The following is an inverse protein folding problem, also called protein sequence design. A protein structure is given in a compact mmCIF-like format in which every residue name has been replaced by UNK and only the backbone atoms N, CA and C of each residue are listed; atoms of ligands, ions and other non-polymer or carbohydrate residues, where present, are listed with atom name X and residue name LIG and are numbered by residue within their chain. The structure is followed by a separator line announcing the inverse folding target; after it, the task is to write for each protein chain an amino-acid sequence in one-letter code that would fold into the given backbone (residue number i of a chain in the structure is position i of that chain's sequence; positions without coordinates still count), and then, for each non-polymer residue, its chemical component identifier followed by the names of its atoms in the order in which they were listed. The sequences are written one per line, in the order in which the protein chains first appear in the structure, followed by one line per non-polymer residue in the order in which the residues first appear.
data_IF_708485099352
#
_entry.id   IF_708485099352
#
_cell.length_a   1.000
_cell.length_b   1.000
_cell.length_c   1.000
_cell.angle_alpha   90.00
_cell.angle_beta   90.00
_cell.angle_gamma   90.00
#
_symmetry.space_group_name_H-M   'P 1'
#
loop_
_entity.id
_entity.type
_entity.pdbx_description
1 polymer ?
#
# COMPACT_ATOMS: atom_id res chain seq x y z
N UNK A 1 5.93 4.21 21.23
CA UNK A 1 5.72 5.37 19.88
C UNK A 1 6.01 4.88 18.24
N UNK A 2 5.32 5.01 18.00
CA UNK A 2 5.31 5.08 16.21
C UNK A 2 6.54 5.66 15.89
N UNK A 3 7.64 5.29 15.34
CA UNK A 3 8.76 5.45 14.96
C UNK A 3 9.13 5.62 13.20
N UNK A 4 9.92 6.60 12.57
CA UNK A 4 10.55 6.28 11.51
C UNK A 4 11.80 5.80 11.43
N UNK A 5 12.33 5.10 10.74
CA UNK A 5 13.56 4.41 11.04
C UNK A 5 14.65 4.17 9.17
N UNK A 6 15.42 4.00 9.27
CA UNK A 6 16.35 3.29 8.06
C UNK A 6 15.63 1.99 7.30
N UNK A 7 14.91 1.26 8.65
CA UNK A 7 13.79 0.90 7.84
C UNK A 7 12.88 0.71 7.12
N UNK A 8 12.03 2.02 7.77
CA UNK A 8 10.79 2.71 7.25
C UNK A 8 11.34 2.66 5.20
N UNK A 9 9.90 2.01 4.59
CA UNK A 9 9.74 2.54 3.08
C UNK A 9 9.09 3.98 3.17
N UNK A 10 9.99 4.92 2.84
CA UNK A 10 9.42 6.31 2.58
C UNK A 10 9.55 7.23 1.03
N UNK A 11 9.66 5.95 0.02
CA UNK A 11 9.65 6.00 -1.21
C UNK A 11 8.40 6.24 -1.99
N UNK A 12 7.25 6.87 -1.10
CA UNK A 12 6.03 6.90 -1.79
C UNK A 12 5.53 8.32 -1.93
N UNK A 13 6.74 9.67 -1.62
CA UNK A 13 6.53 10.79 -1.84
C UNK A 13 5.97 11.26 -1.12
N UNK A 14 6.05 11.08 0.25
CA UNK A 14 4.98 11.73 1.62
C UNK A 14 5.88 12.77 1.70
N UNK A 15 5.27 14.21 2.39
CA UNK A 15 5.60 15.23 2.58
C UNK A 15 6.11 14.97 4.45
N UNK A 16 6.70 16.06 4.56
CA UNK A 16 7.12 15.81 6.10
C UNK A 16 5.91 16.33 7.04
N UNK A 17 5.00 17.02 6.30
CA UNK A 17 4.11 17.22 7.41
C UNK A 17 3.16 15.87 7.21
N UNK A 18 3.14 15.22 6.43
CA UNK A 18 2.17 13.79 6.26
C UNK A 18 2.93 13.03 7.48
N UNK A 19 4.31 12.42 7.58
CA UNK A 19 4.90 11.59 7.68
C UNK A 19 4.35 12.33 9.70
N UNK A 20 4.39 14.01 10.22
CA UNK A 20 4.56 14.05 11.65
C UNK A 20 3.27 14.28 11.85
N UNK A 21 2.03 14.12 10.61
CA UNK A 21 0.71 13.84 11.37
C UNK A 21 0.53 12.22 11.64
N UNK A 22 0.85 11.62 10.81
CA UNK A 22 1.10 10.18 11.24
C UNK A 22 1.86 9.99 12.64
N UNK A 23 3.20 9.93 12.77
CA UNK A 23 3.85 10.27 13.76
C UNK A 23 2.83 10.56 15.14
N UNK A 24 2.30 12.15 15.19
CA UNK A 24 1.30 12.50 16.26
C UNK A 24 -0.13 11.37 16.49
N UNK A 25 -0.39 11.19 15.24
CA UNK A 25 -1.80 10.06 15.36
C UNK A 25 -1.96 8.44 15.59
N UNK A 26 -0.27 8.05 16.03
CA UNK A 26 -0.19 6.84 16.33
C UNK A 26 0.79 7.36 17.23
N UNK A 27 0.92 7.86 18.15
CA UNK A 27 2.51 8.60 19.08
C UNK A 27 2.29 7.60 20.50
N UNK A 28 0.87 6.64 20.49
CA UNK A 28 0.82 5.45 21.86
C UNK A 28 0.87 4.20 21.48
N UNK A 29 0.75 4.13 20.25
CA UNK A 29 0.78 2.96 19.35
C UNK A 29 2.02 1.90 19.74
N UNK A 30 2.71 0.71 20.12
CA UNK A 30 3.30 -0.40 19.94
C UNK A 30 2.92 -1.51 19.51
N UNK A 31 1.89 -1.42 18.97
CA UNK A 31 1.36 -2.99 18.57
C UNK A 31 1.76 -2.93 17.16
N UNK A 32 1.54 -4.09 16.44
CA UNK A 32 1.65 -4.78 14.41
C UNK A 32 0.07 -3.94 14.22
N UNK A 33 0.20 -2.84 13.36
CA UNK A 33 -0.97 -2.60 12.91
C UNK A 33 -1.23 -2.40 11.47
N UNK A 34 -1.86 -2.49 10.28
CA UNK A 34 -2.55 -1.89 9.34
C UNK A 34 -3.76 -1.05 9.17
N UNK A 35 -3.80 0.49 9.35
CA UNK A 35 -4.58 1.32 8.95
C UNK A 35 -4.86 2.16 7.96
N UNK A 36 -5.65 2.40 7.31
CA UNK A 36 -6.08 3.00 6.63
C UNK A 36 -6.74 4.45 7.06
N UNK A 37 -6.15 5.59 6.65
CA UNK A 37 -6.76 7.10 7.13
C UNK A 37 -6.76 7.81 6.24
N UNK A 38 -8.12 9.00 6.50
CA UNK A 38 -8.23 10.03 5.26
C UNK A 38 -7.44 11.00 6.13
N UNK A 39 -6.81 11.55 5.11
CA UNK A 39 -5.67 12.64 5.57
C UNK A 39 -6.54 13.65 5.76
N UNK A 40 -6.32 14.61 6.72
CA UNK A 40 -6.89 16.26 6.54
C UNK A 40 -6.58 17.10 5.36
N UNK A 41 -7.70 17.54 5.06
CA UNK A 41 -7.99 17.81 3.55
C UNK A 41 -6.52 19.32 3.49
N UNK A 42 -6.08 20.05 4.63
CA UNK A 42 -4.55 20.98 4.49
C UNK A 42 -2.84 20.22 4.37
N UNK A 43 -3.56 18.98 4.55
CA UNK A 43 -2.49 17.90 4.16
C UNK A 43 -2.45 17.98 2.40
N UNK A 44 -3.43 17.77 1.79
CA UNK A 44 -3.30 17.62 0.06
C UNK A 44 -3.33 16.29 0.41
N UNK A 45 -3.11 15.96 -1.15
CA UNK A 45 -3.18 14.51 -1.49
C UNK A 45 -1.85 13.43 -1.76
N UNK A 46 -1.82 12.10 -1.63
CA UNK A 46 -0.91 11.26 -1.97
C UNK A 46 -1.32 10.45 -3.12
N UNK A 47 -0.22 10.18 -3.67
CA UNK A 47 -0.30 9.34 -4.99
C UNK A 47 -0.79 7.98 -4.19
N UNK A 48 -1.70 7.55 -5.40
CA UNK A 48 -2.09 6.29 -5.03
C UNK A 48 -2.09 5.37 -6.48
N UNK A 49 -1.16 4.62 -6.09
CA UNK A 49 -0.60 3.31 -7.54
C UNK A 49 -1.85 2.39 -7.59
N UNK A 50 -3.06 2.15 -6.87
CA UNK A 50 -3.86 1.08 -7.03
C UNK A 50 -4.94 1.64 -7.89
N UNK A 51 -4.95 0.73 -9.04
CA UNK A 51 -6.46 1.48 -10.11
C UNK A 51 -7.40 0.21 -9.86
N UNK A 52 -8.49 0.58 -9.91
CA UNK A 52 -9.57 -0.45 -9.50
C UNK A 52 -10.82 0.39 -9.27
N UNK A 53 -12.01 -0.27 -8.93
CA UNK A 53 -13.11 -0.27 -8.26
C UNK A 53 -13.43 0.42 -7.13
N UNK A 54 -11.92 -0.04 -6.25
CA UNK A 54 -12.00 0.21 -4.86
C UNK A 54 -11.39 2.10 -4.77
N UNK A 55 -10.71 2.34 -6.10
CA UNK A 55 -10.33 3.95 -6.10
C UNK A 55 -10.81 4.24 -7.09
N UNK A 56 -12.50 4.05 -7.50
CA UNK A 56 -13.07 4.84 -8.09
C UNK A 56 -12.89 4.32 -9.29
N UNK A 57 -11.94 3.80 -10.23
CA UNK A 57 -12.36 3.52 -11.55
C UNK A 57 -12.96 2.04 -11.84
N UNK A 58 -13.67 1.96 -13.22
CA UNK A 58 -13.99 1.03 -13.92
C UNK A 58 -13.19 -0.24 -13.50
N UNK A 59 -13.64 -1.69 -13.38
CA UNK A 59 -13.03 -2.75 -13.26
C UNK A 59 -11.96 -3.24 -14.71
N UNK A 60 -10.98 -2.97 -14.10
CA UNK A 60 -10.12 -3.85 -15.11
C UNK A 60 -9.99 -4.83 -15.66
N UNK A 61 -9.72 -5.07 -16.97
CA UNK A 61 -9.64 -6.77 -17.49
C UNK A 61 -8.09 -6.97 -17.84
N UNK A 62 -8.13 -8.46 -17.99
CA UNK A 62 -6.57 -8.93 -18.85
C UNK A 62 -6.22 -8.11 -19.94
N UNK A 63 -7.24 -7.59 -20.87
CA UNK A 63 -6.68 -7.08 -22.19
C UNK A 63 -6.01 -5.11 -21.77
N UNK A 64 -6.43 -5.17 -20.16
CA UNK A 64 -5.60 -3.56 -20.38
C UNK A 64 -4.40 -3.96 -18.70
N UNK A 65 -4.45 -5.04 -18.83
CA UNK A 65 -3.23 -5.17 -17.74
C UNK A 65 -2.22 -6.58 -18.31
N UNK A 66 -1.07 -6.09 -17.91
CA UNK A 66 -0.08 -7.19 -17.80
C UNK A 66 0.93 -7.45 -16.16
N UNK A 67 1.36 -8.37 -16.53
CA UNK A 67 2.06 -8.89 -15.56
C UNK A 67 3.67 -8.62 -15.59
N UNK A 68 4.24 -8.36 -14.43
CA UNK A 68 6.11 -8.15 -14.28
C UNK A 68 6.33 -8.20 -12.81
N UNK A 69 6.99 -8.75 -13.23
CA UNK A 69 8.03 -8.41 -11.49
C UNK A 69 8.58 -7.36 -11.27
N UNK A 70 8.20 -7.25 -10.04
CA UNK A 70 8.75 -5.53 -9.22
C UNK A 70 10.15 -5.67 -8.54
N UNK A 71 10.96 -5.01 -8.15
CA UNK A 71 11.96 -4.81 -7.26
C UNK A 71 11.91 -6.33 -6.54
N UNK A 72 13.08 -6.77 -6.92
CA UNK A 72 13.40 -8.16 -7.06
C UNK A 72 12.32 -9.37 -6.62
N UNK A 73 10.74 -9.22 -6.65
CA UNK A 73 9.85 -10.29 -6.38
C UNK A 73 10.23 -11.57 -7.09
N UNK A 74 10.12 -12.50 -6.75
CA UNK A 74 9.87 -13.96 -7.34
C UNK A 74 8.89 -13.91 -7.93
N UNK A 75 7.28 -13.65 -7.49
CA UNK A 75 6.22 -12.92 -8.56
C UNK A 75 5.72 -12.39 -9.21
N UNK A 76 5.07 -12.27 -10.17
CA UNK A 76 4.58 -11.23 -10.97
C UNK A 76 3.73 -10.34 -10.34
N UNK A 77 3.74 -9.04 -10.59
CA UNK A 77 2.31 -8.15 -10.21
C UNK A 77 1.45 -7.78 -11.48
N UNK A 78 0.79 -8.03 -11.18
CA UNK A 78 -0.52 -7.20 -12.02
C UNK A 78 -0.87 -5.70 -12.02
N UNK A 79 -0.56 -5.32 -13.37
CA UNK A 79 0.15 -3.89 -13.49
C UNK A 79 -0.70 -3.17 -14.64
N UNK A 80 -0.98 -2.19 -14.93
CA UNK A 80 -1.56 -1.44 -15.79
C UNK A 80 -0.97 -0.03 -16.05
N UNK A 81 -1.24 0.23 -17.59
CA UNK A 81 -0.73 1.72 -17.66
C UNK A 81 -1.95 2.79 -17.47
N UNK A 82 -2.33 2.69 -17.14
CA UNK A 82 -3.07 3.88 -16.25
C UNK A 82 -2.20 4.57 -15.74
N UNK A 83 -2.14 5.96 -15.60
CA UNK A 83 -1.53 6.52 -14.66
C UNK A 83 -2.07 6.80 -13.08
N UNK A 84 -1.15 6.66 -11.93
CA UNK A 84 -1.64 6.64 -10.58
C UNK A 84 -2.49 7.94 -10.10
N UNK A 85 -3.70 7.88 -9.29
CA UNK A 85 -4.77 9.02 -8.72
C UNK A 85 -3.95 9.44 -7.49
N UNK A 86 -4.66 10.57 -7.25
CA UNK A 86 -4.18 11.32 -6.47
C UNK A 86 -5.42 10.76 -5.03
N UNK A 87 -5.00 10.74 -4.06
CA UNK A 87 -6.02 10.01 -2.92
C UNK A 87 -5.09 10.83 -1.12
N UNK A 88 -6.06 11.20 -1.06
CA UNK A 88 -6.52 11.33 0.41
C UNK A 88 -6.27 9.95 1.34
N UNK A 89 -6.87 9.21 1.05
CA UNK A 89 -6.43 8.31 1.94
C UNK A 89 -4.99 7.83 1.72
N UNK A 90 -4.16 7.52 3.01
CA UNK A 90 -3.36 7.03 3.53
C UNK A 90 -3.06 5.62 4.34
N UNK A 91 -2.53 4.65 3.37
CA UNK A 91 -2.27 3.21 4.15
C UNK A 91 -0.96 3.28 5.35
N UNK A 92 -1.09 2.62 6.31
CA UNK A 92 0.30 3.09 7.21
C UNK A 92 0.62 0.95 7.54
N UNK A 93 1.61 0.60 7.62
CA UNK A 93 1.74 -0.21 7.91
C UNK A 93 2.84 -0.30 8.73
N UNK A 94 2.48 -0.76 10.50
CA UNK A 94 4.00 -0.76 12.10
C UNK A 94 3.41 -1.78 12.11
N UNK A 95 4.55 -2.08 12.93
CA UNK A 95 4.49 -3.10 13.92
C UNK A 95 5.59 -3.12 14.70
N UNK A 96 6.23 -4.09 15.90
CA UNK A 96 7.62 -3.71 16.86
C UNK A 96 8.78 -4.67 15.57
N UNK A 97 9.77 -3.66 15.29
CA UNK A 97 11.19 -4.28 14.79
C UNK A 97 12.11 -3.92 15.47
N UNK A 98 13.46 -4.93 15.65
CA UNK A 98 14.10 -5.16 16.35
C UNK A 98 14.09 -4.60 18.04
N UNK A 99 14.73 -3.62 18.45
CA UNK A 99 14.86 -3.05 19.91
C UNK A 99 13.73 -1.74 19.40
N UNK A 100 13.16 -1.19 18.38
CA UNK A 100 12.29 -0.24 18.59
C UNK A 100 10.88 -1.20 18.72
N UNK A 101 9.78 -0.86 19.89
CA UNK A 101 8.53 -1.31 19.95
C UNK A 101 8.03 -0.86 19.02
N UNK A 102 7.23 0.00 18.32
CA UNK A 102 6.51 0.14 16.65
C UNK A 102 7.62 1.20 15.89
N UNK A 103 7.48 0.62 14.81
CA UNK A 103 8.65 1.37 13.65
C UNK A 103 7.48 1.48 12.35
N UNK A 104 7.37 2.64 11.81
CA UNK A 104 6.22 2.25 10.17
C UNK A 104 7.32 1.57 9.12
N UNK A 105 7.15 0.26 8.90
CA UNK A 105 7.53 -0.43 7.93
C UNK A 105 7.23 0.39 6.26
N UNK A 106 5.83 0.52 6.25
CA UNK A 106 5.75 1.61 4.97
C UNK A 106 4.52 2.36 4.89
N UNK A 107 4.50 3.52 4.37
CA UNK A 107 3.42 4.08 4.13
C UNK A 107 3.05 4.42 3.07
N UNK A 108 1.90 3.92 2.52
CA UNK A 108 1.64 4.79 0.56
C UNK A 108 -0.11 5.23 0.25
N UNK A 109 -0.16 5.58 -0.48
CA UNK A 109 -1.47 6.63 -0.70
C UNK A 109 -2.24 5.47 -1.31
N UNK A 110 -3.79 5.64 -0.78
CA UNK A 110 -4.68 4.65 -0.99
C UNK A 110 -4.94 3.60 -0.18
N UNK A 111 -6.25 2.80 -0.20
CA UNK A 111 -6.23 2.10 0.51
C UNK A 111 -5.50 0.58 0.61
N UNK A 112 -5.83 -0.10 1.63
CA UNK A 112 -5.13 -1.31 2.03
C UNK A 112 -5.65 -2.33 0.72
N UNK A 113 -4.47 -2.81 0.03
CA UNK A 113 -4.42 -3.99 -0.90
C UNK A 113 -4.27 -5.32 -0.06
N UNK A 114 -5.30 -6.29 -0.32
CA UNK A 114 -5.00 -8.00 -0.12
C UNK A 114 -3.51 -7.78 -0.88
N UNK A 115 -2.75 -8.81 -0.28
CA UNK A 115 -1.54 -9.41 -0.80
C UNK A 115 -1.85 -9.54 -1.84
N UNK A 116 -0.60 -9.86 -3.06
CA UNK A 116 -0.90 -9.95 -4.34
C UNK A 116 -0.86 -11.87 -4.35
N UNK A 117 -1.61 -12.70 -4.91
CA UNK A 117 -2.42 -14.36 -5.50
C UNK A 117 -0.67 -14.64 -5.45
N UNK A 118 0.66 -13.94 -6.05
CA UNK A 118 1.32 -14.82 -6.04
C UNK A 118 2.61 -14.71 -4.71
N UNK A 119 2.26 -14.09 -3.95
CA UNK A 119 3.18 -13.99 -2.62
C UNK A 119 3.73 -15.09 -1.86
N UNK A 120 4.01 -16.18 -1.52
CA UNK A 120 4.62 -17.34 -0.74
C UNK A 120 4.02 -16.84 0.50
N UNK A 121 3.75 -15.99 1.20
CA UNK A 121 3.34 -15.71 2.85
C UNK A 121 1.66 -16.30 2.53
N UNK A 122 0.68 -16.06 1.46
CA UNK A 122 -1.24 -16.55 1.13
C UNK A 122 -0.90 -17.98 0.51
N UNK A 123 -0.12 -18.82 0.03
CA UNK A 123 -0.23 -19.77 -0.91
C UNK A 123 -0.83 -20.91 -0.50
N UNK A 124 -0.16 -20.78 0.90
CA UNK A 124 -0.86 -22.43 1.86
C UNK A 124 -2.50 -22.19 2.88
N UNK A 125 -2.76 -20.54 2.75
CA UNK A 125 -4.44 -20.41 3.12
C UNK A 125 -5.08 -20.18 2.03
N UNK A 126 -5.79 -20.96 1.77
CA UNK A 126 -7.14 -20.66 0.58
C UNK A 126 -7.73 -19.67 0.28
N UNK A 127 -8.13 -19.43 2.08
CA UNK A 127 -9.73 -18.09 2.03
C UNK A 127 -8.68 -16.90 1.65
N UNK A 128 -7.46 -16.92 2.57
CA UNK A 128 -6.74 -15.61 1.70
C UNK A 128 -6.00 -15.42 0.25
N UNK A 129 -5.99 -16.49 -0.56
CA UNK A 129 -5.59 -16.39 -1.43
C UNK A 129 -6.97 -16.71 -2.35
N UNK A 130 -8.05 -17.42 -2.14
CA UNK A 130 -9.30 -16.86 -3.13
C UNK A 130 -9.97 -15.56 -3.21
N UNK A 131 -9.66 -14.50 -1.61
CA UNK A 131 -9.75 -13.14 -1.42
C UNK A 131 -8.81 -12.45 -2.38
N UNK A 132 -7.08 -12.59 -2.29
CA UNK A 132 -6.60 -12.15 -3.13
C UNK A 132 -6.84 -12.11 -4.86
N UNK A 133 -7.17 -13.53 -5.06
CA UNK A 133 -7.65 -13.62 -6.39
C UNK A 133 -8.91 -12.48 -6.66
N UNK A 134 -9.74 -12.56 -5.84
CA UNK A 134 -11.03 -11.84 -6.37
C UNK A 134 -11.23 -10.44 -6.45
N UNK A 135 -9.53 -9.78 -5.43
CA UNK A 135 -9.71 -8.54 -5.73
C UNK A 135 -8.57 -8.33 -6.93
N UNK A 136 -7.79 -8.77 -7.05
CA UNK A 136 -6.68 -8.48 -8.29
C UNK A 136 -7.35 -9.10 -9.51
N UNK A 137 -8.48 -9.85 -9.54
CA UNK A 137 -9.16 -10.08 -11.20
C UNK A 137 -9.70 -8.73 -11.71
N UNK A 138 -10.01 -7.58 -10.50
CA UNK A 138 -10.42 -6.28 -11.20
C UNK A 138 -9.59 -4.97 -10.69
N UNK A 139 -8.28 -5.36 -10.05
CA UNK A 139 -7.54 -4.16 -9.69
C UNK A 139 -6.20 -4.33 -10.37
N UNK A 140 -5.30 -3.49 -10.14
CA UNK A 140 -3.82 -3.56 -10.65
C UNK A 140 -2.91 -2.73 -10.35
N UNK A 141 -1.63 -2.51 -10.20
CA UNK A 141 -0.72 -1.17 -9.88
C UNK A 141 -0.37 -0.61 -11.00
N UNK A 142 -0.25 0.50 -10.92
CA UNK A 142 -0.07 1.65 -12.19
C UNK A 142 1.34 1.30 -12.71
N UNK A 143 1.93 1.17 -13.90
CA UNK A 143 3.02 1.49 -13.78
C UNK A 143 3.97 2.37 -13.56
N UNK A 144 3.39 3.85 -13.41
CA UNK A 144 4.26 5.08 -13.11
C UNK A 144 4.40 5.22 -12.10
N UNK A 145 3.73 4.65 -10.87
CA UNK A 145 3.66 5.01 -9.57
C UNK A 145 5.47 4.51 -9.52
N UNK A 146 5.94 5.45 -8.38
CA UNK A 146 6.95 5.04 -7.96
C UNK A 146 7.29 3.96 -7.02
N UNK A 147 8.27 3.25 -6.67
CA UNK A 147 7.99 2.50 -5.44
C UNK A 147 9.35 1.91 -5.87
#
# INVERSE_FOLDING_TARGET
MLKITHKTHLDHGLSSDIIGHVLRLYADKDEFFIHTITLPSGLGEVECALIGPITGHTQLTEATCSYQKRNGREWDSRMTAIPPTRSRQLTIIAGPSDDDECVAYTMYGGPCAPREPGDPSIANDPTLLAESKAFWSEHALSFYAKG
#
